data_IF_580642016295
#
_entry.id   IF_580642016295
#
_cell.length_a   1.000
_cell.length_b   1.000
_cell.length_c   1.000
_cell.angle_alpha   90.00
_cell.angle_beta   90.00
_cell.angle_gamma   90.00
#
_symmetry.space_group_name_H-M   'P 1'
#
loop_
_entity.id
_entity.type
_entity.pdbx_description
1 polymer ?
#
# COMPACT_ATOMS: atom_id res chain seq x y z
N UNK A 1 -22.70 -5.16 -73.80
CA UNK A 1 -23.59 -5.69 -72.99
C UNK A 1 -22.30 -7.16 -73.16
N UNK A 2 -22.02 -7.55 -71.73
CA UNK A 2 -20.90 -8.54 -71.80
C UNK A 2 -19.53 -8.33 -71.14
N UNK A 3 -19.64 -8.17 -70.00
CA UNK A 3 -18.60 -8.70 -68.75
C UNK A 3 -18.24 -10.14 -68.46
N UNK A 4 -17.17 -9.94 -68.97
CA UNK A 4 -16.25 -11.30 -68.03
C UNK A 4 -15.31 -10.58 -67.54
N UNK A 5 -15.07 -10.97 -66.17
CA UNK A 5 -13.96 -10.65 -65.27
C UNK A 5 -12.73 -11.65 -65.49
N UNK A 6 -11.29 -11.45 -65.56
CA UNK A 6 -10.53 -11.80 -65.46
C UNK A 6 -9.77 -11.76 -64.22
N UNK A 7 -9.76 -12.53 -63.34
CA UNK A 7 -8.98 -12.23 -62.16
C UNK A 7 -7.22 -11.66 -62.05
N UNK A 8 -7.04 -10.58 -61.82
CA UNK A 8 -5.17 -10.90 -60.94
C UNK A 8 -5.20 -9.51 -59.83
N UNK A 9 -5.09 -10.70 -59.02
CA UNK A 9 -4.21 -9.77 -58.07
C UNK A 9 -4.55 -10.06 -56.25
N UNK A 10 -4.68 -10.67 -55.67
CA UNK A 10 -4.40 -10.86 -54.16
C UNK A 10 -3.31 -10.42 -53.25
N UNK A 11 -3.56 -8.85 -52.83
CA UNK A 11 -2.59 -8.37 -52.10
C UNK A 11 -2.74 -9.24 -50.70
N UNK A 12 -2.06 -10.35 -50.52
CA UNK A 12 -1.62 -10.84 -49.39
C UNK A 12 -0.75 -9.87 -48.75
N UNK A 13 -1.36 -8.80 -47.45
CA UNK A 13 -0.20 -7.70 -46.79
C UNK A 13 -0.53 -9.34 -46.12
N UNK A 14 0.50 -9.81 -45.53
CA UNK A 14 1.12 -10.80 -44.78
C UNK A 14 1.73 -9.53 -43.33
N UNK A 15 0.52 -9.32 -42.60
CA UNK A 15 1.03 -8.61 -41.54
C UNK A 15 2.00 -9.39 -40.93
N UNK A 16 3.46 -8.71 -40.49
CA UNK A 16 4.32 -9.15 -39.30
C UNK A 16 4.09 -7.99 -38.79
N UNK A 17 2.89 -9.41 -37.51
CA UNK A 17 2.96 -8.18 -36.15
C UNK A 17 4.60 -8.21 -35.49
N UNK A 18 4.99 -7.34 -35.03
CA UNK A 18 6.44 -7.29 -34.00
C UNK A 18 5.88 -8.04 -33.30
N UNK A 19 6.46 -9.62 -32.69
CA UNK A 19 6.17 -9.95 -31.54
C UNK A 19 7.29 -9.27 -30.68
N UNK A 20 6.16 -8.20 -29.95
CA UNK A 20 7.01 -7.30 -28.62
C UNK A 20 7.12 -8.85 -27.93
N UNK A 21 8.46 -9.20 -27.93
CA UNK A 21 8.89 -10.14 -26.82
C UNK A 21 9.03 -9.33 -25.72
N UNK A 22 7.76 -9.63 -24.83
CA UNK A 22 8.03 -8.83 -23.16
C UNK A 22 8.88 -9.55 -23.28
N UNK A 23 10.67 -8.75 -22.93
CA UNK A 23 12.09 -9.53 -22.43
C UNK A 23 11.46 -9.23 -21.16
N UNK A 24 11.04 -10.52 -20.51
CA UNK A 24 10.95 -11.05 -19.38
C UNK A 24 12.36 -11.06 -18.44
N UNK A 25 13.00 -10.23 -17.83
CA UNK A 25 14.65 -10.22 -17.36
C UNK A 25 14.55 -11.84 -16.36
N UNK A 26 15.19 -12.26 -16.81
CA UNK A 26 16.15 -13.41 -15.95
C UNK A 26 16.80 -12.67 -15.33
N UNK A 27 16.81 -13.56 -13.83
CA UNK A 27 17.32 -12.58 -12.47
C UNK A 27 18.36 -13.77 -11.93
N UNK A 28 17.84 -14.79 -12.69
CA UNK A 28 19.22 -15.89 -12.03
C UNK A 28 19.14 -17.33 -13.09
N UNK A 29 19.85 -17.65 -13.74
CA UNK A 29 20.17 -18.73 -14.84
C UNK A 29 19.74 -19.82 -14.82
N UNK A 30 19.34 -20.46 -13.17
CA UNK A 30 17.95 -21.48 -12.93
C UNK A 30 17.07 -20.79 -12.84
N UNK A 31 16.20 -19.84 -13.01
CA UNK A 31 15.20 -19.29 -12.49
C UNK A 31 14.46 -18.83 -14.12
N UNK A 32 13.71 -19.59 -14.67
CA UNK A 32 12.86 -19.12 -16.12
C UNK A 32 11.77 -18.15 -16.16
N UNK A 33 11.91 -17.23 -16.53
CA UNK A 33 10.65 -15.78 -16.01
C UNK A 33 9.28 -16.45 -16.15
N UNK A 34 9.03 -17.61 -16.54
CA UNK A 34 7.64 -18.25 -16.65
C UNK A 34 7.10 -19.17 -15.74
N UNK A 35 8.02 -19.13 -14.69
CA UNK A 35 8.22 -20.00 -13.55
C UNK A 35 7.11 -19.69 -12.59
N UNK A 36 5.96 -20.14 -12.12
CA UNK A 36 4.93 -19.23 -10.88
C UNK A 36 5.71 -18.76 -10.07
N UNK A 37 6.97 -19.09 -9.97
CA UNK A 37 7.67 -18.89 -8.72
C UNK A 37 8.56 -17.51 -8.68
N UNK A 38 9.37 -17.42 -10.16
CA UNK A 38 9.77 -16.34 -10.59
C UNK A 38 9.64 -14.84 -10.14
N UNK A 39 8.49 -14.47 -10.18
CA UNK A 39 7.73 -13.18 -9.25
C UNK A 39 8.09 -13.36 -7.83
N UNK A 40 7.94 -14.16 -6.96
CA UNK A 40 8.53 -14.56 -5.43
C UNK A 40 9.84 -14.36 -5.69
N UNK A 41 10.46 -14.82 -6.21
CA UNK A 41 12.19 -15.02 -6.36
C UNK A 41 12.88 -13.45 -6.79
N UNK A 42 12.27 -13.03 -7.51
CA UNK A 42 12.35 -11.46 -7.82
C UNK A 42 12.19 -10.58 -6.92
N UNK A 43 11.09 -10.85 -5.83
CA UNK A 43 10.44 -9.97 -4.85
C UNK A 43 11.96 -10.08 -3.46
N UNK A 44 11.79 -11.34 -3.48
CA UNK A 44 12.66 -11.43 -2.06
C UNK A 44 14.30 -10.85 -2.43
N UNK A 45 14.80 -11.62 -3.50
CA UNK A 45 16.33 -10.80 -4.28
C UNK A 45 16.10 -9.18 -4.02
N UNK A 46 15.19 -8.76 -4.36
CA UNK A 46 15.06 -7.10 -4.43
C UNK A 46 14.89 -6.61 -3.08
N UNK A 47 14.46 -6.98 -2.47
CA UNK A 47 14.32 -6.91 -0.97
C UNK A 47 15.18 -7.37 -0.24
N UNK A 48 16.24 -7.95 -1.07
CA UNK A 48 17.59 -8.24 0.38
C UNK A 48 17.26 -9.39 1.67
N UNK A 49 16.36 -10.28 1.30
CA UNK A 49 15.81 -11.41 2.01
C UNK A 49 16.39 -12.82 1.84
N UNK A 50 16.95 -12.50 0.57
CA UNK A 50 16.72 -13.97 0.10
C UNK A 50 18.35 -13.87 -1.28
N UNK A 51 19.35 -14.21 -1.03
CA UNK A 51 20.09 -14.04 -1.76
C UNK A 51 20.99 -15.44 -2.88
N UNK A 52 21.01 -15.23 -4.22
CA UNK A 52 21.44 -16.21 -4.71
C UNK A 52 22.93 -16.65 -4.42
N UNK A 53 23.49 -18.11 -4.50
CA UNK A 53 24.49 -18.89 -4.61
C UNK A 53 25.85 -17.75 -4.96
N UNK A 54 27.09 -18.27 -4.84
CA UNK A 54 28.12 -17.73 -5.24
C UNK A 54 28.12 -18.06 -7.00
N UNK A 55 27.57 -19.25 -7.35
CA UNK A 55 27.65 -19.39 -8.52
C UNK A 55 26.67 -18.53 -9.53
N UNK A 56 25.92 -17.58 -9.40
CA UNK A 56 24.69 -16.80 -9.51
C UNK A 56 23.43 -18.01 -9.75
N UNK A 57 23.20 -18.94 -8.83
CA UNK A 57 22.18 -19.38 -8.88
C UNK A 57 21.10 -19.58 -7.88
N UNK A 58 20.02 -19.33 -7.95
CA UNK A 58 18.89 -19.52 -6.70
C UNK A 58 18.86 -20.84 -5.89
N UNK A 59 18.44 -22.08 -6.86
CA UNK A 59 18.15 -23.24 -6.36
C UNK A 59 16.82 -23.15 -5.72
N UNK A 60 16.31 -23.09 -6.82
CA UNK A 60 14.17 -23.35 -6.04
C UNK A 60 13.74 -24.16 -5.75
N UNK A 61 14.53 -25.42 -6.48
CA UNK A 61 14.13 -26.72 -5.98
C UNK A 61 15.02 -27.51 -5.09
N UNK A 62 15.99 -27.00 -4.36
CA UNK A 62 16.85 -26.97 -2.96
C UNK A 62 15.85 -26.68 -1.58
N UNK A 63 15.82 -28.04 -1.08
CA UNK A 63 15.28 -28.03 0.42
C UNK A 63 15.68 -26.50 1.54
N UNK A 64 14.79 -26.30 2.09
CA UNK A 64 15.33 -25.16 3.03
C UNK A 64 15.41 -25.41 4.50
N UNK A 65 16.59 -25.13 4.72
CA UNK A 65 16.82 -25.87 6.29
C UNK A 65 16.38 -24.76 7.29
N UNK A 66 16.15 -25.33 8.31
CA UNK A 66 15.45 -24.50 9.57
C UNK A 66 16.57 -23.32 10.00
N UNK A 67 17.85 -23.59 9.86
CA UNK A 67 18.57 -22.26 9.98
C UNK A 67 18.43 -21.27 9.08
N UNK A 68 18.25 -21.53 7.70
CA UNK A 68 18.21 -21.00 6.61
C UNK A 68 16.71 -20.19 6.83
N UNK A 69 15.34 -21.13 7.08
CA UNK A 69 14.46 -20.56 7.46
C UNK A 69 14.13 -19.34 8.25
N UNK A 70 14.92 -19.60 10.15
CA UNK A 70 15.56 -18.19 10.30
C UNK A 70 15.69 -17.66 10.23
N UNK A 71 17.14 -17.63 9.73
CA UNK A 71 18.05 -16.17 8.68
C UNK A 71 16.86 -15.44 7.65
N UNK A 72 16.20 -16.00 7.47
CA UNK A 72 15.21 -15.60 5.82
C UNK A 72 13.76 -14.52 7.15
N UNK A 73 13.70 -15.35 8.10
CA UNK A 73 12.15 -14.54 8.98
C UNK A 73 13.13 -13.54 9.86
N UNK A 74 13.97 -13.61 10.39
CA UNK A 74 14.60 -12.26 11.65
C UNK A 74 14.89 -11.28 9.71
N UNK A 75 16.06 -11.50 8.74
CA UNK A 75 15.30 -10.31 7.74
C UNK A 75 14.19 -10.17 7.56
N UNK A 76 13.49 -10.99 7.61
CA UNK A 76 12.14 -10.32 7.16
C UNK A 76 11.52 -9.51 8.14
N UNK A 77 11.67 -10.34 9.23
CA UNK A 77 11.33 -8.87 10.52
C UNK A 77 11.82 -7.93 10.51
N UNK A 78 13.14 -7.92 10.64
CA UNK A 78 14.12 -6.98 10.21
C UNK A 78 13.40 -6.19 9.21
N UNK A 79 13.08 -6.00 8.21
CA UNK A 79 12.71 -5.52 6.73
C UNK A 79 11.36 -5.07 7.09
N UNK A 80 10.45 -5.61 7.99
CA UNK A 80 9.11 -4.98 7.74
C UNK A 80 9.18 -4.11 9.00
N UNK A 81 10.22 -3.98 10.17
CA UNK A 81 10.09 -2.40 10.67
C UNK A 81 11.08 -1.61 10.42
N UNK A 82 12.47 -2.40 9.76
CA UNK A 82 13.15 -1.20 9.57
C UNK A 82 13.66 -1.75 7.85
N UNK A 83 12.98 -1.47 6.66
CA UNK A 83 13.57 -1.71 5.24
C UNK A 83 14.81 -1.10 5.01
N UNK A 84 15.71 -1.98 4.33
CA UNK A 84 17.10 -1.84 3.69
C UNK A 84 17.31 -0.39 3.94
N UNK A 85 18.14 0.63 4.27
CA UNK A 85 18.25 1.78 4.47
C UNK A 85 17.66 2.33 5.53
N UNK A 86 16.98 1.62 6.65
CA UNK A 86 16.59 1.94 8.24
C UNK A 86 16.81 3.61 8.62
N UNK A 87 18.05 4.32 8.00
CA UNK A 87 17.44 6.15 7.98
C UNK A 87 16.51 7.04 7.25
N UNK A 88 16.42 5.86 6.49
CA UNK A 88 15.28 5.92 5.39
C UNK A 88 13.43 5.84 5.66
N UNK A 89 13.08 5.27 6.77
CA UNK A 89 12.15 5.21 7.08
C UNK A 89 11.29 5.35 8.61
N UNK A 90 10.65 6.61 9.00
CA UNK A 90 9.81 6.77 10.17
C UNK A 90 8.84 6.16 10.70
N UNK A 91 8.64 5.98 11.72
CA UNK A 91 6.67 5.84 11.93
C UNK A 91 6.02 6.77 12.50
N UNK A 92 4.53 6.64 11.65
CA UNK A 92 3.86 7.41 12.03
C UNK A 92 3.12 7.20 13.16
N UNK A 93 2.74 7.77 14.43
CA UNK A 93 1.60 7.15 15.52
C UNK A 93 0.48 7.93 15.42
N UNK A 94 -0.83 7.67 14.77
CA UNK A 94 -2.01 8.01 15.03
C UNK A 94 -2.69 7.67 16.45
N UNK A 95 -2.49 8.71 17.59
CA UNK A 95 -2.89 8.55 18.70
C UNK A 95 -4.58 8.31 18.74
N UNK A 96 -5.60 8.98 17.77
CA UNK A 96 -6.60 9.02 17.66
C UNK A 96 -7.51 7.44 17.37
N UNK A 97 -7.14 6.86 16.35
CA UNK A 97 -7.20 5.66 16.25
C UNK A 97 -6.16 4.56 16.53
N UNK A 98 -5.65 4.93 17.53
CA UNK A 98 -4.02 4.22 18.15
C UNK A 98 -3.47 3.06 17.32
N UNK A 99 -2.97 3.70 15.88
CA UNK A 99 -2.38 2.73 15.20
C UNK A 99 -0.93 3.38 14.81
N UNK A 100 0.09 2.73 14.43
CA UNK A 100 1.38 3.61 13.82
C UNK A 100 1.84 2.29 12.39
N UNK A 101 2.23 3.14 11.75
CA UNK A 101 2.74 3.21 10.53
C UNK A 101 3.94 3.29 9.87
N UNK A 102 5.13 2.60 9.65
CA UNK A 102 6.31 3.20 8.70
C UNK A 102 6.10 3.71 7.63
N UNK A 103 6.79 4.93 7.09
CA UNK A 103 6.46 5.53 5.60
C UNK A 103 8.10 6.21 5.45
N UNK A 104 8.42 6.65 4.23
CA UNK A 104 9.92 6.73 4.21
C UNK A 104 10.36 8.02 4.66
N UNK A 105 11.22 8.63 5.31
CA UNK A 105 11.81 9.54 6.11
C UNK A 105 12.20 10.44 5.20
N UNK A 106 12.42 10.83 3.94
CA UNK A 106 12.46 11.49 2.47
C UNK A 106 11.08 12.08 2.63
N UNK A 107 9.67 11.41 3.17
CA UNK A 107 8.58 11.64 3.18
C UNK A 107 7.82 12.00 4.19
N UNK A 108 6.84 12.90 4.08
CA UNK A 108 6.14 13.72 4.81
C UNK A 108 5.11 13.08 5.13
N UNK A 109 4.35 13.23 6.28
CA UNK A 109 3.60 12.91 6.80
C UNK A 109 2.18 14.00 7.25
N UNK A 110 1.27 13.92 6.56
CA UNK A 110 0.06 15.00 6.82
C UNK A 110 -0.80 14.58 7.43
N UNK A 111 -1.65 15.28 8.45
CA UNK A 111 -2.97 14.72 8.89
C UNK A 111 -4.23 16.31 8.79
N UNK A 112 -4.65 15.65 7.81
CA UNK A 112 -5.87 16.78 6.89
C UNK A 112 -6.75 16.56 8.35
N UNK A 113 -7.54 15.34 8.49
CA UNK A 113 -8.21 15.13 9.58
C UNK A 113 -7.83 13.87 10.33
N UNK A 114 -8.94 13.93 11.82
CA UNK A 114 -8.31 13.02 12.77
C UNK A 114 -8.40 11.46 11.70
N UNK A 115 -9.24 11.37 11.17
CA UNK A 115 -9.52 9.72 10.69
C UNK A 115 -8.51 9.36 9.66
N UNK A 116 -8.12 10.56 8.56
CA UNK A 116 -6.56 10.04 7.71
C UNK A 116 -5.51 10.24 8.39
N UNK A 117 -4.96 9.66 7.83
CA UNK A 117 -3.39 10.02 7.87
C UNK A 117 -2.83 9.61 6.57
N UNK A 118 -1.93 10.82 5.81
CA UNK A 118 -1.32 10.99 4.72
C UNK A 118 -0.38 10.82 4.46
N UNK A 119 0.52 10.24 3.42
CA UNK A 119 2.10 10.64 3.50
C UNK A 119 2.60 10.56 1.72
N UNK A 120 2.95 11.91 1.51
CA UNK A 120 3.47 12.39 0.45
C UNK A 120 5.22 12.37 0.37
N UNK A 121 5.26 12.70 -1.00
CA UNK A 121 6.62 11.71 -1.44
C UNK A 121 7.28 13.36 -1.50
N UNK A 122 8.63 13.78 -1.49
CA UNK A 122 9.26 15.13 -2.26
C UNK A 122 9.01 15.80 -3.28
N UNK A 123 8.37 14.89 -4.35
CA UNK A 123 8.12 15.27 -5.61
C UNK A 123 6.53 16.02 -5.64
N UNK A 124 5.76 15.88 -4.95
CA UNK A 124 4.45 15.96 -4.77
C UNK A 124 4.28 17.33 -4.22
N UNK A 125 3.50 18.30 -4.63
CA UNK A 125 2.94 19.66 -3.92
C UNK A 125 2.24 19.54 -3.30
N UNK A 126 2.11 20.90 -2.29
CA UNK A 126 0.85 21.16 -1.88
C UNK A 126 0.39 19.93 -0.85
N UNK A 127 -1.01 20.37 -0.14
CA UNK A 127 -1.78 18.89 0.29
C UNK A 127 -2.25 17.74 -0.58
N UNK A 128 -1.40 17.52 -1.40
CA UNK A 128 -1.45 16.13 -2.57
C UNK A 128 -1.19 14.95 -1.34
N UNK A 129 -1.68 13.33 -1.17
CA UNK A 129 -1.11 12.49 -0.58
C UNK A 129 -1.33 11.22 -1.52
N UNK A 130 0.07 10.70 -1.63
CA UNK A 130 0.06 9.69 -2.07
C UNK A 130 -0.43 7.95 -1.53
N UNK A 131 -0.02 7.88 -0.41
CA UNK A 131 -0.24 6.75 0.44
C UNK A 131 -1.07 7.36 1.53
N UNK A 132 -2.52 6.30 1.68
CA UNK A 132 -3.11 6.98 3.14
C UNK A 132 -3.63 5.62 4.20
N UNK A 133 -4.09 5.87 5.19
CA UNK A 133 -4.56 5.05 6.41
C UNK A 133 -5.52 5.94 6.51
N UNK A 134 -6.83 5.36 6.23
CA UNK A 134 -8.28 5.88 6.27
C UNK A 134 -9.08 5.35 7.17
N UNK A 135 -9.77 5.67 8.51
CA UNK A 135 -11.01 5.23 9.55
C UNK A 135 -11.89 5.69 9.50
N UNK A 136 -12.69 4.57 8.89
CA UNK A 136 -14.28 4.69 9.30
C UNK A 136 -14.65 4.34 10.82
N UNK A 137 -15.53 5.57 11.56
CA UNK A 137 -16.13 5.46 12.98
C UNK A 137 -17.21 5.00 12.92
N UNK A 138 -18.47 5.46 11.76
CA UNK A 138 -19.71 5.65 11.61
C UNK A 138 -20.41 4.91 11.05
N UNK A 139 -21.54 3.76 11.15
CA UNK A 139 -22.14 3.13 10.62
C UNK A 139 -21.55 2.37 9.27
N UNK A 140 -21.47 0.91 9.48
CA UNK A 140 -21.19 -0.21 8.74
C UNK A 140 -21.65 0.04 6.94
N UNK A 141 -20.85 1.14 6.33
CA UNK A 141 -20.30 0.70 4.81
C UNK A 141 -19.48 -0.54 4.89
N UNK A 142 -20.10 -1.44 4.66
CA UNK A 142 -19.96 -2.73 4.66
C UNK A 142 -18.71 -2.91 4.04
N UNK A 143 -17.22 -3.89 4.75
CA UNK A 143 -16.20 -3.91 3.40
C UNK A 143 -16.39 -4.28 2.05
N UNK A 144 -17.33 -4.95 1.96
CA UNK A 144 -18.54 -4.81 0.22
C UNK A 144 -19.06 -4.18 0.02
N UNK A 145 -19.38 -2.91 0.44
CA UNK A 145 -20.45 -1.66 0.09
C UNK A 145 -18.62 -1.33 -0.71
N UNK A 146 -17.90 -1.24 -0.13
CA UNK A 146 -16.41 0.06 -0.11
C UNK A 146 -15.78 -0.56 -1.47
N UNK A 147 -15.50 -1.95 -1.08
CA UNK A 147 -14.89 -2.87 -2.26
C UNK A 147 -15.48 -2.37 -3.73
N UNK A 148 -17.08 -2.57 -3.76
CA UNK A 148 -17.58 -2.78 -5.17
C UNK A 148 -17.90 -1.07 -5.52
N UNK A 149 -17.47 0.08 -4.49
CA UNK A 149 -17.29 1.74 -4.99
C UNK A 149 -15.94 1.27 -5.89
N UNK A 150 -14.80 0.83 -5.56
CA UNK A 150 -13.87 0.59 -6.06
C UNK A 150 -13.33 0.83 -7.50
N UNK A 151 -13.08 1.45 -8.09
CA UNK A 151 -13.08 1.49 -9.83
C UNK A 151 -14.41 1.18 -10.46
N UNK A 152 -15.33 2.09 -9.47
CA UNK A 152 -17.31 1.36 -10.16
C UNK A 152 -17.02 2.24 -11.56
N UNK A 153 -17.02 3.13 -11.90
CA UNK A 153 -16.68 4.35 -12.74
C UNK A 153 -15.98 3.82 -14.31
N UNK A 154 -14.88 3.12 -13.87
CA UNK A 154 -14.28 2.10 -14.67
C UNK A 154 -14.69 1.07 -15.61
N UNK A 155 -14.55 1.87 -16.97
CA UNK A 155 -15.20 0.99 -18.10
C UNK A 155 -14.13 -0.44 -18.66
N UNK A 156 -13.66 -0.42 -18.22
CA UNK A 156 -12.17 -1.20 -18.19
C UNK A 156 -11.77 -1.19 -17.13
N UNK A 157 -11.55 -2.76 -16.79
CA UNK A 157 -10.49 -3.28 -15.10
C UNK A 157 -10.48 -4.25 -15.04
N UNK A 158 -9.32 -4.95 -14.56
CA UNK A 158 -9.03 -5.43 -14.05
C UNK A 158 -9.00 -5.57 -12.13
N UNK A 159 -10.08 -6.56 -11.80
CA UNK A 159 -10.30 -7.01 -10.37
C UNK A 159 -9.73 -7.64 -9.48
N UNK A 160 -8.40 -7.53 -9.20
CA UNK A 160 -7.91 -8.25 -8.03
C UNK A 160 -7.97 -8.71 -6.64
N UNK A 161 -8.19 -10.25 -6.38
CA UNK A 161 -8.30 -9.52 -4.49
C UNK A 161 -7.75 -10.80 -4.08
N UNK A 162 -7.28 -10.24 -2.87
CA UNK A 162 -6.47 -11.02 -1.94
C UNK A 162 -6.20 -11.05 -0.50
N UNK A 163 -6.34 -12.14 -0.20
CA UNK A 163 -6.68 -12.13 1.37
C UNK A 163 -5.67 -12.26 2.18
N UNK A 164 -5.71 -11.57 3.16
CA UNK A 164 -4.16 -11.56 4.26
C UNK A 164 -4.54 -10.91 5.40
N UNK A 165 -3.74 -11.41 6.90
CA UNK A 165 -3.95 -10.49 7.89
C UNK A 165 -2.98 -9.97 8.38
N UNK A 166 -3.61 -8.94 8.71
CA UNK A 166 -3.03 -7.54 9.45
C UNK A 166 -3.05 -7.50 11.04
N UNK A 167 -1.82 -7.60 11.85
CA UNK A 167 -1.96 -7.63 13.23
C UNK A 167 -3.34 -8.35 13.84
N UNK A 168 -3.31 -9.78 13.04
CA UNK A 168 -4.37 -11.34 13.56
C UNK A 168 -5.71 -10.72 13.04
N UNK A 169 -5.63 -9.75 12.20
CA UNK A 169 -7.53 -9.20 11.69
C UNK A 169 -7.48 -9.85 10.04
N UNK A 170 -8.37 -10.33 9.64
CA UNK A 170 -8.59 -10.61 8.23
C UNK A 170 -8.81 -9.45 7.51
N UNK A 171 -7.91 -9.19 6.44
CA UNK A 171 -7.52 -8.33 5.45
C UNK A 171 -8.04 -8.44 4.03
N UNK A 172 -8.44 -8.01 3.01
CA UNK A 172 -8.79 -7.92 1.73
C UNK A 172 -7.73 -6.70 1.09
N UNK A 173 -7.08 -7.24 0.56
CA UNK A 173 -6.32 -6.29 -0.50
C UNK A 173 -7.03 -6.31 -1.72
N UNK A 174 -7.22 -5.60 -2.74
CA UNK A 174 -8.21 -5.31 -3.51
C UNK A 174 -7.14 -4.23 -4.34
N UNK A 175 -6.97 -4.78 -5.59
CA UNK A 175 -6.04 -3.97 -6.79
C UNK A 175 -6.99 -4.14 -8.26
N UNK A 176 -7.25 -2.14 -8.07
CA UNK A 176 -7.63 -2.47 -9.31
C UNK A 176 -6.78 -1.58 -10.88
N UNK A 177 -6.84 -2.38 -11.88
CA UNK A 177 -6.00 -1.98 -12.89
C UNK A 177 -7.07 -1.54 -14.43
N UNK A 178 -6.77 -0.43 -14.95
CA UNK A 178 -7.33 -0.23 -16.24
C UNK A 178 -6.45 -0.97 -17.33
N UNK A 179 -7.34 -1.14 -18.12
CA UNK A 179 -6.77 -1.31 -19.64
C UNK A 179 -6.15 -0.49 -20.53
N UNK A 180 -6.99 1.04 -20.32
CA UNK A 180 -6.70 2.14 -20.83
C UNK A 180 -5.54 2.74 -20.43
N UNK A 181 -5.12 2.86 -19.35
CA UNK A 181 -3.83 2.96 -18.47
C UNK A 181 -2.74 2.07 -17.48
N UNK A 182 -2.04 1.76 -18.34
CA UNK A 182 -1.20 0.52 -17.76
C UNK A 182 -0.39 1.20 -16.55
N UNK A 183 -0.37 2.43 -16.99
CA UNK A 183 0.48 3.28 -15.42
C UNK A 183 -0.58 3.59 -14.25
N UNK A 184 -1.88 3.11 -14.06
CA UNK A 184 -2.99 3.21 -13.51
C UNK A 184 -3.01 2.12 -12.40
N UNK A 185 -2.61 1.81 -11.33
CA UNK A 185 -3.12 0.99 -10.16
C UNK A 185 -3.29 1.52 -9.28
N UNK A 186 -4.69 1.18 -8.54
CA UNK A 186 -5.35 1.47 -7.58
C UNK A 186 -5.35 0.44 -6.20
N UNK A 187 -4.08 0.53 -5.33
CA UNK A 187 -4.18 -0.97 -4.10
C UNK A 187 -5.13 -0.45 -3.25
N UNK A 188 -5.94 -0.96 -2.34
CA UNK A 188 -6.39 -0.59 -1.11
C UNK A 188 -6.67 -1.78 -0.22
N UNK A 189 -6.31 -1.91 0.76
CA UNK A 189 -6.27 -3.06 1.73
C UNK A 189 -7.68 -2.57 2.49
N UNK A 190 -8.54 -3.42 3.05
CA UNK A 190 -9.42 -3.32 4.13
C UNK A 190 -9.70 -4.19 5.20
N UNK A 191 -9.61 -4.20 6.10
CA UNK A 191 -9.96 -4.71 7.38
C UNK A 191 -10.84 -3.93 8.87
N UNK A 192 -11.40 -4.45 9.30
CA UNK A 192 -11.77 -4.79 10.43
C UNK A 192 -11.02 -4.99 12.17
N UNK A 193 -11.29 -3.81 13.18
CA UNK A 193 -10.47 -4.03 14.45
C UNK A 193 -11.37 -3.02 15.24
N UNK A 194 -11.63 -3.75 16.02
CA UNK A 194 -12.00 -2.76 17.19
C UNK A 194 -13.30 -2.30 17.15
N UNK A 195 -14.45 -2.74 16.26
CA UNK A 195 -15.51 -2.32 15.37
C UNK A 195 -15.35 -0.84 14.20
N UNK A 196 -13.70 -0.53 13.99
CA UNK A 196 -13.46 0.52 13.24
C UNK A 196 -13.51 -0.10 11.29
N UNK A 197 -13.66 0.47 10.80
CA UNK A 197 -13.05 -0.11 9.26
C UNK A 197 -11.82 0.76 9.12
N UNK A 198 -10.28 -0.09 8.54
CA UNK A 198 -9.62 0.74 8.05
C UNK A 198 -9.17 0.46 6.74
N UNK A 199 -8.47 1.63 5.78
CA UNK A 199 -8.49 1.15 4.69
C UNK A 199 -7.60 2.28 4.24
N UNK A 200 -6.44 1.28 4.07
CA UNK A 200 -4.79 1.54 3.27
C UNK A 200 -4.97 1.36 2.20
N UNK A 201 -4.09 2.29 1.42
CA UNK A 201 -4.55 2.71 0.06
C UNK A 201 -3.09 3.50 -0.65
N UNK A 202 -2.84 3.07 -1.67
CA UNK A 202 -1.45 3.70 -2.83
C UNK A 202 -2.05 5.21 -3.59
N UNK A 203 -2.96 5.44 -3.37
CA UNK A 203 -3.32 6.84 -3.90
C UNK A 203 -3.80 6.37 -5.32
N UNK A 204 -3.88 5.32 -6.33
CA UNK A 204 -3.91 5.00 -7.41
C UNK A 204 -2.82 5.30 -8.11
N UNK A 205 -1.69 5.03 -7.32
CA UNK A 205 0.01 5.93 -8.37
C UNK A 205 1.05 4.48 -7.68
N UNK A 206 0.90 3.47 -8.74
CA UNK A 206 2.13 2.61 -8.36
C UNK A 206 3.22 3.16 -7.54
N UNK A 207 3.43 2.48 -6.39
CA UNK A 207 4.67 2.26 -5.77
C UNK A 207 5.63 1.00 -5.19
N UNK A 208 6.66 1.05 -5.37
CA UNK A 208 7.46 -0.34 -5.27
C UNK A 208 7.51 -0.57 -3.70
N UNK A 209 7.27 0.61 -3.11
CA UNK A 209 7.80 0.57 -1.47
C UNK A 209 6.11 0.56 -0.84
N UNK A 210 5.12 0.66 -1.59
CA UNK A 210 3.69 0.23 -0.75
C UNK A 210 3.49 -0.94 -0.05
N UNK A 211 3.96 -1.82 -0.65
CA UNK A 211 4.28 -3.42 0.18
C UNK A 211 4.94 -3.32 1.54
N UNK A 212 6.00 -2.57 1.66
CA UNK A 212 6.32 -2.46 2.96
C UNK A 212 5.25 -1.69 4.02
N UNK A 213 4.72 -0.42 3.39
CA UNK A 213 3.68 0.82 4.31
C UNK A 213 2.92 -0.23 4.79
N UNK A 214 1.99 -0.78 4.01
CA UNK A 214 0.69 -1.35 4.52
C UNK A 214 1.15 -2.52 5.82
N UNK A 215 2.93 -3.68 5.55
CA UNK A 215 3.04 -4.21 5.98
C UNK A 215 3.80 -4.38 7.31
N UNK A 216 3.94 -2.77 7.27
CA UNK A 216 4.70 -2.12 8.68
C UNK A 216 3.32 -1.22 9.50
N UNK A 217 2.54 -1.81 9.14
CA UNK A 217 0.74 -1.21 9.87
C UNK A 217 0.86 -2.27 11.31
N UNK A 218 0.95 -1.42 12.31
CA UNK A 218 0.49 -2.24 13.79
C UNK A 218 -0.72 -1.45 14.53
N UNK A 219 -1.76 -2.10 14.66
CA UNK A 219 -2.72 -1.89 15.73
C UNK A 219 -2.00 -1.71 17.36
N UNK A 220 -2.03 -1.00 17.79
CA UNK A 220 -2.44 -0.53 18.93
C UNK A 220 -2.56 -1.60 20.03
N UNK A 221 -1.52 -2.50 21.16
CA UNK A 221 -3.00 -3.23 22.04
C UNK A 221 -3.79 -2.36 22.77
N UNK A 222 -4.98 -3.14 23.02
CA UNK A 222 -6.30 -2.20 23.75
C UNK A 222 -5.43 -1.24 25.35
N UNK A 223 -4.77 -1.86 26.00
CA UNK A 223 -3.71 -1.13 26.68
C UNK A 223 -3.23 0.07 26.32
N UNK A 224 -2.26 -0.13 25.65
CA UNK A 224 -1.44 1.55 24.66
C UNK A 224 -2.84 2.60 24.44
N UNK A 225 -4.09 1.73 24.00
CA UNK A 225 -5.30 2.78 23.53
C UNK A 225 -5.84 3.59 24.66
N UNK A 226 -6.00 3.14 25.71
CA UNK A 226 -6.93 3.25 27.21
C UNK A 226 -5.64 4.27 27.73
N UNK A 227 -4.32 4.37 27.55
CA UNK A 227 -3.21 4.76 27.94
C UNK A 227 -3.42 6.16 27.42
N UNK A 228 -3.48 6.25 25.65
CA UNK A 228 -3.41 7.58 25.50
C UNK A 228 -5.06 8.40 25.28
N UNK A 229 -5.99 7.40 25.84
CA UNK A 229 -7.16 7.95 25.74
C UNK A 229 -7.00 8.72 27.16
N UNK A 230 -6.59 8.46 28.40
CA UNK A 230 -6.04 8.95 29.17
C UNK A 230 -5.41 10.37 29.34
N UNK A 231 -4.56 10.00 28.25
CA UNK A 231 -3.58 11.12 27.92
C UNK A 231 -4.36 12.68 27.24
N UNK A 232 -5.17 12.29 26.62
CA UNK A 232 -5.96 12.90 25.16
C UNK A 232 -6.61 13.90 26.40
N UNK A 233 -7.34 13.50 27.64
CA UNK A 233 -8.20 13.98 28.27
C UNK A 233 -7.61 14.81 29.17
N UNK A 234 -6.45 14.57 30.20
CA UNK A 234 -5.57 15.19 30.79
C UNK A 234 -5.25 16.06 29.94
N UNK A 235 -4.71 16.51 28.71
CA UNK A 235 -4.51 17.34 27.84
C UNK A 235 -5.75 18.47 27.64
N UNK A 236 -6.82 17.59 27.13
CA UNK A 236 -8.38 18.45 27.13
C UNK A 236 -8.37 19.06 28.85
N UNK A 237 -7.98 18.93 29.52
CA UNK A 237 -8.38 19.57 30.85
C UNK A 237 -7.61 20.45 31.14
N UNK A 238 -6.47 20.58 31.34
CA UNK A 238 -5.27 20.79 31.12
C UNK A 238 -5.12 22.66 31.06
N UNK A 239 -5.62 22.54 29.22
CA UNK A 239 -5.93 23.72 28.14
C UNK A 239 -7.33 24.51 29.05
N UNK A 240 -8.26 23.94 29.52
CA UNK A 240 -9.34 24.64 30.09
C UNK A 240 -9.11 25.03 30.92
N UNK A 241 -8.05 24.97 31.96
CA UNK A 241 -8.40 25.90 33.36
C UNK A 241 -7.62 27.20 33.20
N UNK A 242 -7.05 27.37 32.00
CA UNK A 242 -6.05 28.75 32.00
C UNK A 242 -6.83 30.01 31.16
N UNK A 243 -8.51 29.71 31.55
CA UNK A 243 -9.15 31.08 31.25
C UNK A 243 -9.17 31.74 32.09
N UNK A 244 -8.57 32.67 33.14
CA UNK A 244 -9.28 33.45 33.96
C UNK A 244 -10.62 34.67 33.53
N UNK A 245 -11.66 34.41 34.50
CA UNK A 245 -13.05 34.89 33.97
C UNK A 245 -12.98 36.50 33.31
N UNK A 246 -13.42 36.78 32.49
CA UNK A 246 -13.50 38.01 31.55
C UNK A 246 -14.29 38.85 32.92
N UNK A 247 -13.25 39.85 33.01
CA UNK A 247 -13.46 40.75 33.99
C UNK A 247 -14.16 41.89 32.94
N UNK A 248 -15.33 42.10 33.47
CA UNK A 248 -16.34 42.99 32.79
C UNK A 248 -15.98 44.07 33.03
N UNK A 249 -15.53 44.91 32.09
CA UNK A 249 -15.12 46.73 32.68
C UNK A 249 -16.84 47.72 32.22
N UNK A 250 -16.01 48.47 33.16
CA UNK A 250 -17.54 49.03 33.22
C UNK A 250 -17.99 49.69 32.29
N UNK A 251 -18.72 49.58 32.00
CA UNK A 251 -19.55 50.86 30.43
C UNK A 251 -19.35 52.44 30.99
N UNK A 252 -18.59 53.00 30.00
CA UNK A 252 -19.11 54.38 30.46
C UNK A 252 -19.11 55.15 29.47
N UNK A 253 -20.78 55.53 29.87
CA UNK A 253 -21.80 56.50 29.19
C UNK A 253 -20.87 57.68 29.13
N UNK A 254 -21.08 58.75 28.18
CA UNK A 254 -21.03 60.16 27.83
C UNK A 254 -21.52 60.31 26.99
#
# INVERSE_FOLDING_TARGET
MKLTPKLTGLIALSLLLPTIGLATTQIFPDVSPTEWFAPAVSSVQEKGLMQGFPDQTFRPDLPVNRAQLAAVLDKTLGYLNHPQGAEAWKRHLNRTFAFQVGYPSQWRAIRFFDYLSGFQPPSMEGNNVQWAVIVLDDEPTTLEEQIDKMGADLKSKTVMRERLIINDHDALKVTVRTLDNPNWEHVQLFFQAYGKLYIVTNGAIPDKDFDLFYQSFEILPLTAQQELEILNQEAQTSTEEVLPPAESSPSTAE
#
